data_IF_470424687489
#
_entry.id   IF_470424687489
#
_cell.length_a   1.000
_cell.length_b   1.000
_cell.length_c   1.000
_cell.angle_alpha   90.00
_cell.angle_beta   90.00
_cell.angle_gamma   90.00
#
_symmetry.space_group_name_H-M   'P 1'
#
loop_
_entity.id
_entity.type
_entity.pdbx_description
1 polymer ?
#
# COMPACT_ATOMS: atom_id res chain seq x y z
N UNK A 1 8.90 2.06 6.28
CA UNK A 1 9.25 2.31 4.97
C UNK A 1 8.32 2.05 4.13
N UNK A 2 7.59 0.80 4.48
CA UNK A 2 6.46 0.01 3.39
C UNK A 2 5.61 0.52 2.79
N UNK A 3 4.71 1.85 3.11
CA UNK A 3 4.00 2.60 2.94
C UNK A 3 4.40 3.31 1.25
N UNK A 4 5.17 3.90 1.23
CA UNK A 4 5.75 4.80 0.19
C UNK A 4 6.26 3.76 -0.67
N UNK A 5 6.98 2.84 -0.92
CA UNK A 5 7.22 1.84 -1.48
C UNK A 5 6.18 1.06 -2.22
N UNK A 6 5.04 0.28 -1.46
CA UNK A 6 3.95 0.15 -2.22
C UNK A 6 3.46 1.42 -3.30
N UNK A 7 3.18 2.43 -2.55
CA UNK A 7 2.67 3.69 -3.50
C UNK A 7 3.26 4.06 -4.81
N UNK A 8 4.61 3.81 -4.56
CA UNK A 8 5.50 4.03 -5.75
C UNK A 8 5.57 2.50 -6.58
N UNK A 9 5.45 1.05 -6.20
CA UNK A 9 5.34 0.31 -7.21
C UNK A 9 3.89 0.11 -7.97
N UNK A 10 2.55 1.04 -7.20
CA UNK A 10 1.43 0.59 -7.98
C UNK A 10 1.35 1.98 -8.80
N UNK A 11 2.30 3.27 -8.44
CA UNK A 11 2.19 4.37 -9.82
C UNK A 11 2.95 3.62 -10.48
N UNK A 12 3.83 3.36 -10.40
CA UNK A 12 4.82 2.52 -11.90
C UNK A 12 4.12 2.01 -12.56
N UNK A 13 3.54 0.67 -11.81
CA UNK A 13 2.52 -0.25 -12.67
C UNK A 13 1.42 0.10 -13.10
N UNK A 14 0.08 1.25 -12.64
CA UNK A 14 -0.66 1.02 -13.04
C UNK A 14 -0.56 2.65 -13.31
N UNK A 15 -0.44 3.24 -14.46
CA UNK A 15 -0.26 4.20 -14.92
C UNK A 15 -1.26 5.24 -14.79
N UNK A 16 -2.82 4.87 -14.96
CA UNK A 16 -3.36 5.61 -14.16
C UNK A 16 -3.73 6.44 -12.48
N UNK A 17 -2.77 5.35 -12.02
CA UNK A 17 -2.90 5.61 -11.00
C UNK A 17 -1.37 7.02 -10.11
N UNK A 18 -0.83 7.00 -11.24
CA UNK A 18 0.48 7.79 -11.04
C UNK A 18 0.25 9.45 -10.69
N UNK A 19 -0.85 9.67 -11.68
CA UNK A 19 -0.87 11.22 -11.58
C UNK A 19 -1.74 11.21 -10.26
N UNK A 20 -2.52 10.93 -9.63
CA UNK A 20 -2.92 10.74 -8.29
C UNK A 20 -2.29 10.38 -6.74
N UNK A 21 -1.13 9.56 -7.26
CA UNK A 21 0.06 9.76 -6.22
C UNK A 21 0.72 10.85 -6.39
N UNK A 22 1.21 11.26 -7.29
CA UNK A 22 2.09 12.17 -7.19
C UNK A 22 1.22 13.72 -7.15
N UNK A 23 -0.43 13.40 -6.93
CA UNK A 23 -1.07 14.99 -6.47
C UNK A 23 -0.57 14.94 -5.15
N UNK A 24 -1.14 14.10 -4.37
CA UNK A 24 -1.08 13.86 -3.20
C UNK A 24 -0.10 13.78 -2.61
N UNK A 25 1.68 13.64 -3.00
CA UNK A 25 2.21 14.27 -2.61
C UNK A 25 2.86 15.61 -2.83
N UNK A 26 2.29 16.24 -3.60
CA UNK A 26 2.35 17.66 -3.96
C UNK A 26 1.44 18.75 -3.15
N UNK A 27 0.20 17.51 -2.67
CA UNK A 27 -0.78 18.91 -1.87
C UNK A 27 0.11 18.00 -0.01
N UNK A 28 0.70 16.94 -0.20
CA UNK A 28 1.50 16.83 1.11
C UNK A 28 2.37 16.63 1.49
N UNK A 29 3.15 17.40 1.41
CA UNK A 29 4.83 17.58 1.37
C UNK A 29 5.71 17.12 2.12
N UNK A 30 4.79 17.04 3.18
CA UNK A 30 5.15 16.46 4.83
C UNK A 30 4.90 14.98 4.92
N UNK A 31 3.84 14.09 4.03
CA UNK A 31 3.64 13.08 4.17
C UNK A 31 4.69 12.40 4.05
N UNK A 32 6.10 11.94 4.11
CA UNK A 32 7.23 10.85 4.21
C UNK A 32 7.69 11.08 5.67
N UNK A 33 7.07 11.79 6.67
CA UNK A 33 7.57 12.19 7.83
C UNK A 33 6.53 11.89 8.76
N UNK A 34 5.02 11.66 8.07
CA UNK A 34 3.97 11.12 9.12
C UNK A 34 3.45 9.93 9.09
N UNK A 35 2.35 9.05 9.91
CA UNK A 35 2.38 7.92 10.56
C UNK A 35 2.19 6.95 9.25
N UNK A 36 2.47 5.83 9.65
CA UNK A 36 2.32 4.95 8.75
C UNK A 36 0.46 4.66 8.02
N UNK A 37 -0.63 5.13 8.60
CA UNK A 37 -1.64 5.09 8.79
C UNK A 37 -1.96 6.42 7.40
N UNK A 38 -1.04 7.59 7.86
CA UNK A 38 -1.40 8.78 7.37
C UNK A 38 -1.15 8.67 5.89
N UNK A 39 0.25 8.02 6.30
CA UNK A 39 1.24 7.59 4.39
C UNK A 39 -0.03 7.14 3.60
N UNK A 40 -0.54 6.14 4.15
CA UNK A 40 -1.21 5.04 3.47
C UNK A 40 -2.82 5.71 3.09
N UNK A 41 -3.40 6.67 3.70
CA UNK A 41 -4.53 7.08 3.26
C UNK A 41 -4.22 7.94 2.55
N UNK A 42 -3.53 8.80 1.88
CA UNK A 42 -2.50 9.90 1.29
C UNK A 42 -1.94 8.78 -0.08
N UNK A 43 -1.68 8.29 0.15
CA UNK A 43 -0.11 7.30 -0.59
C UNK A 43 -0.84 6.24 -1.36
N UNK A 44 -1.53 5.53 -0.59
CA UNK A 44 -2.25 4.08 -1.81
C UNK A 44 -3.72 3.82 -1.72
N UNK A 45 -4.76 4.58 -0.04
CA UNK A 45 -6.05 4.44 -0.26
C UNK A 45 -6.94 5.11 -1.07
N UNK A 46 -6.47 6.82 -0.82
CA UNK A 46 -7.17 7.97 -1.34
C UNK A 46 -7.03 7.93 -2.43
N UNK A 47 -5.49 7.11 -3.56
CA UNK A 47 -5.02 7.38 -5.15
C UNK A 47 -6.21 6.13 -5.74
N UNK A 48 -6.34 4.73 -4.66
CA UNK A 48 -7.06 3.81 -5.31
C UNK A 48 -9.07 3.90 -5.47
N UNK A 49 -8.89 4.68 -4.68
CA UNK A 49 -10.70 5.02 -4.19
C UNK A 49 -10.99 6.43 -5.14
N UNK A 50 -9.64 7.04 -5.15
CA UNK A 50 -10.32 7.98 -6.93
C UNK A 50 -10.02 7.22 -7.77
N UNK A 51 -9.67 6.19 -8.73
CA UNK A 51 -9.79 5.10 -9.60
C UNK A 51 -10.59 4.31 -9.73
N UNK A 52 -11.36 3.58 -8.43
CA UNK A 52 -12.23 2.66 -8.06
C UNK A 52 -13.57 3.59 -8.87
N UNK A 53 -13.79 5.23 -8.37
CA UNK A 53 -14.98 5.86 -9.01
C UNK A 53 -15.07 5.91 -10.56
N UNK A 54 -13.97 5.76 -11.07
CA UNK A 54 -13.82 6.42 -12.70
C UNK A 54 -13.53 4.93 -13.70
N UNK A 55 -13.28 4.29 -12.80
CA UNK A 55 -12.63 3.14 -14.22
C UNK A 55 -13.55 1.73 -14.02
N UNK A 56 -12.88 1.00 -14.77
CA UNK A 56 -13.69 -0.42 -15.03
C UNK A 56 -13.01 -1.28 -14.29
N UNK A 57 -14.25 -2.54 -13.74
CA UNK A 57 -13.78 -3.46 -12.57
C UNK A 57 -12.23 -3.80 -12.82
N UNK A 58 -11.06 -4.02 -12.00
CA UNK A 58 -9.88 -4.78 -12.53
C UNK A 58 -9.07 -5.42 -11.28
N UNK A 59 -8.41 -5.99 -11.05
CA UNK A 59 -8.00 -6.78 -10.12
C UNK A 59 -6.25 -6.94 -10.39
N UNK A 60 -6.00 -6.40 -9.14
CA UNK A 60 -4.37 -6.15 -8.85
C UNK A 60 -3.62 -7.39 -7.89
N UNK A 61 -2.51 -7.75 -8.27
CA UNK A 61 -2.00 -8.19 -7.06
C UNK A 61 -0.87 -7.49 -6.55
N UNK A 62 -0.75 -7.70 -5.23
CA UNK A 62 0.64 -7.08 -4.35
C UNK A 62 1.55 -8.36 -3.45
N UNK A 63 2.70 -8.82 -3.89
CA UNK A 63 3.17 -9.65 -3.20
C UNK A 63 4.11 -9.37 -2.48
N UNK A 64 4.21 -8.96 -1.37
CA UNK A 64 4.95 -8.39 0.17
C UNK A 64 5.93 -9.47 0.22
N UNK A 65 7.27 -9.33 -0.01
CA UNK A 65 8.00 -10.57 0.49
C UNK A 65 8.34 -10.40 1.89
N UNK A 66 8.80 -11.56 3.30
CA UNK A 66 9.35 -11.07 4.11
C UNK A 66 8.73 -10.13 4.63
N UNK A 67 7.25 -9.95 5.02
CA UNK A 67 7.17 -8.90 6.28
C UNK A 67 7.22 -8.65 7.13
N UNK A 68 8.17 -10.21 7.83
CA UNK A 68 8.62 -9.89 9.18
C UNK A 68 9.94 -9.25 9.22
N UNK A 69 10.55 -8.77 7.97
CA UNK A 69 11.48 -7.97 7.97
C UNK A 69 11.47 -6.40 8.28
N UNK A 70 9.85 -6.17 7.78
CA UNK A 70 9.61 -4.97 7.44
C UNK A 70 9.06 -4.28 9.17
N UNK A 71 10.04 -3.67 9.64
CA UNK A 71 9.08 -2.80 10.62
C UNK A 71 9.35 -3.13 12.43
N UNK A 72 9.38 -2.49 13.29
CA UNK A 72 8.70 -3.20 14.54
C UNK A 72 7.61 -3.91 14.58
N UNK A 73 7.65 -4.74 15.60
CA UNK A 73 6.40 -5.99 15.58
C UNK A 73 4.97 -5.46 15.90
N UNK A 74 5.30 -4.33 16.52
CA UNK A 74 3.89 -3.12 16.45
C UNK A 74 3.68 -2.66 15.00
N UNK A 75 4.34 -2.34 13.92
CA UNK A 75 3.84 -1.90 12.57
C UNK A 75 3.91 -2.97 12.12
N UNK A 76 3.72 -3.78 11.87
CA UNK A 76 3.10 -5.26 11.45
C UNK A 76 1.52 -5.50 11.88
N UNK A 77 0.93 -5.27 12.84
CA UNK A 77 -0.09 -5.29 13.13
C UNK A 77 -0.64 -4.04 12.19
N UNK A 78 -0.27 -2.74 12.26
CA UNK A 78 -0.67 -1.89 11.69
C UNK A 78 -1.36 -1.84 10.16
N UNK A 79 -0.10 -2.48 9.60
CA UNK A 79 0.09 -2.55 8.08
C UNK A 79 -0.85 -3.62 7.61
N UNK A 80 -1.08 -4.95 8.53
CA UNK A 80 -2.16 -5.84 8.35
C UNK A 80 -3.82 -5.11 8.02
N UNK A 81 -3.94 -4.26 9.49
CA UNK A 81 -4.89 -3.86 9.43
C UNK A 81 -5.11 -2.32 7.87
N UNK A 82 -4.13 -2.03 7.35
CA UNK A 82 -3.93 -1.14 6.42
C UNK A 82 -4.60 -2.11 5.41
N UNK A 83 -4.01 -3.26 5.13
CA UNK A 83 -4.26 -3.81 3.92
C UNK A 83 -5.74 -4.90 3.58
N UNK A 84 -6.28 -4.56 5.01
CA UNK A 84 -7.84 -5.03 4.85
C UNK A 84 -8.36 -4.01 4.69
N UNK A 85 -8.06 -2.77 4.72
CA UNK A 85 -9.12 -1.19 4.05
C UNK A 85 -9.41 -1.48 2.70
N UNK A 86 -7.97 -1.86 1.74
CA UNK A 86 -8.40 -2.02 0.25
C UNK A 86 -9.43 -2.74 -0.23
N UNK A 87 -9.62 -3.51 0.80
CA UNK A 87 -10.91 -4.68 0.55
C UNK A 87 -12.72 -3.40 0.26
N UNK A 88 -12.35 -2.74 1.26
CA UNK A 88 -13.90 -1.68 0.73
C UNK A 88 -14.14 -1.17 -0.68
N UNK A 89 -13.10 -1.38 -1.22
CA UNK A 89 -13.12 -0.66 -3.03
C UNK A 89 -13.68 -1.88 -3.53
N UNK A 90 -14.62 -1.68 -4.62
CA UNK A 90 -15.65 -2.06 -5.23
C UNK A 90 -14.99 -2.49 -6.44
N UNK A 91 -14.97 -1.67 -7.31
CA UNK A 91 -14.25 -1.80 -8.65
C UNK A 91 -12.77 -2.19 -9.03
N UNK A 92 -11.77 -1.67 -8.39
CA UNK A 92 -10.41 -1.57 -7.52
C UNK A 92 -10.07 -2.82 -6.94
N UNK A 93 -9.92 -4.04 -7.19
CA UNK A 93 -9.89 -5.23 -6.45
C UNK A 93 -8.19 -5.16 -5.88
N UNK A 94 -7.79 -5.02 -4.95
CA UNK A 94 -6.44 -5.39 -4.59
C UNK A 94 -6.44 -6.71 -3.49
N UNK A 95 -5.85 -7.61 -4.03
CA UNK A 95 -5.06 -8.75 -3.50
C UNK A 95 -3.55 -8.97 -3.09
N UNK A 96 -3.31 -9.08 -1.69
CA UNK A 96 -2.12 -8.66 -1.22
C UNK A 96 -1.72 -10.68 -0.96
N UNK A 97 -1.22 -10.62 -0.98
CA UNK A 97 0.17 -11.77 -0.61
C UNK A 97 1.26 -11.34 0.07
N UNK A 98 1.19 -12.15 1.21
CA UNK A 98 2.47 -12.15 2.51
C UNK A 98 2.64 -13.31 2.62
N UNK A 99 4.32 -13.29 1.71
CA UNK A 99 5.39 -14.02 2.17
C UNK A 99 6.00 -13.67 3.98
N UNK A 100 6.41 -14.93 4.56
CA UNK A 100 7.62 -14.75 5.64
C UNK A 100 8.92 -15.53 5.29
N UNK A 101 10.00 -15.54 5.83
CA UNK A 101 10.83 -16.14 5.72
C UNK A 101 10.73 -17.07 6.76
N UNK A 102 11.29 -18.30 6.59
CA UNK A 102 10.99 -19.44 7.42
C UNK A 102 12.37 -18.34 8.93
N UNK A 103 12.24 -18.66 9.97
CA UNK A 103 12.82 -18.52 10.60
C UNK A 103 14.00 -19.90 10.92
N UNK A 104 14.89 -19.71 10.65
CA UNK A 104 15.88 -21.06 10.78
C UNK A 104 16.69 -20.83 11.44
N UNK A 105 16.65 -20.60 12.87
CA UNK A 105 17.50 -20.66 13.81
C UNK A 105 18.04 -22.08 13.45
N UNK A 106 19.45 -21.91 13.18
CA UNK A 106 20.61 -22.88 13.18
C UNK A 106 21.05 -22.69 14.38
N UNK A 107 20.79 -23.33 15.48
CA UNK A 107 21.23 -24.00 16.81
C UNK A 107 22.55 -24.62 16.77
#
# INVERSE_FOLDING_TARGET
KFVTSIAVQLATSISALRQYVNDAVTERSDIASRSLRDQWHELVFGPLSKLDGIGRRTLYVVVVDALNECDEENDIQVILHLLVEVRSLERVRLRVFLTSRPEMELS
#
